data_IF_905165145412
#
_entry.id   IF_905165145412
#
_cell.length_a   1.000
_cell.length_b   1.000
_cell.length_c   1.000
_cell.angle_alpha   90.00
_cell.angle_beta   90.00
_cell.angle_gamma   90.00
#
_symmetry.space_group_name_H-M   'P 1'
#
loop_
_entity.id
_entity.type
_entity.pdbx_description
1 polymer ?
#
# COMPACT_ATOMS: atom_id res chain seq x y z
N UNK A 1 -9.13 -11.25 -1.91
CA UNK A 1 -8.85 -9.57 -1.48
C UNK A 1 -7.01 -10.12 -1.52
N UNK A 2 -6.49 -9.89 -2.97
CA UNK A 2 -4.76 -10.09 -3.02
C UNK A 2 -4.22 -9.85 -2.14
N UNK A 3 -4.36 -8.31 -1.54
CA UNK A 3 -3.56 -7.43 -0.74
C UNK A 3 -3.50 -7.65 0.39
N UNK A 4 -3.04 -7.02 1.80
CA UNK A 4 -3.25 -6.75 2.82
C UNK A 4 -4.48 -5.73 3.07
N UNK A 5 -5.51 -6.32 3.75
CA UNK A 5 -6.36 -5.69 3.87
C UNK A 5 -6.94 -4.91 5.08
N UNK A 6 -7.63 -3.67 4.50
CA UNK A 6 -8.16 -2.84 5.52
C UNK A 6 -9.84 -3.28 6.16
N UNK A 7 -10.26 -4.15 5.49
CA UNK A 7 -11.43 -4.84 6.16
C UNK A 7 -11.39 -5.36 7.31
N UNK A 8 -10.04 -5.92 7.56
CA UNK A 8 -9.85 -7.07 9.00
C UNK A 8 -8.86 -7.21 9.25
N UNK A 9 -8.05 -8.45 9.61
CA UNK A 9 -6.87 -9.42 9.95
C UNK A 9 -6.61 -10.17 8.83
N UNK A 10 -5.30 -9.80 8.32
CA UNK A 10 -4.67 -10.68 7.19
C UNK A 10 -3.51 -11.33 7.99
N UNK A 11 -4.05 -12.95 7.48
CA UNK A 11 -3.08 -14.25 7.97
C UNK A 11 -2.10 -13.74 6.84
N UNK A 12 -1.26 -14.29 7.35
CA UNK A 12 0.25 -14.83 5.95
C UNK A 12 0.77 -15.62 7.03
N UNK A 13 2.00 -16.49 5.77
CA UNK A 13 2.78 -17.34 6.11
C UNK A 13 4.45 -16.38 6.16
N UNK A 14 5.66 -16.34 7.12
CA UNK A 14 6.46 -15.54 6.93
C UNK A 14 7.53 -16.61 7.11
N UNK A 15 8.68 -16.67 5.85
CA UNK A 15 9.72 -17.32 5.95
C UNK A 15 10.70 -16.52 6.18
N UNK A 16 11.89 -16.63 7.44
CA UNK A 16 12.96 -15.88 7.81
C UNK A 16 13.50 -17.31 8.56
N UNK A 17 15.32 -17.14 8.07
CA UNK A 17 16.17 -18.09 8.20
C UNK A 17 15.92 -19.51 8.08
N UNK A 18 15.27 -19.40 7.01
CA UNK A 18 14.60 -21.23 6.83
C UNK A 18 13.37 -21.84 7.49
N UNK A 19 12.79 -20.90 8.62
CA UNK A 19 11.51 -21.51 8.97
C UNK A 19 10.19 -20.46 8.60
N UNK A 20 9.33 -20.97 9.04
CA UNK A 20 8.18 -20.88 8.58
C UNK A 20 6.98 -20.42 10.04
N UNK A 21 6.72 -18.98 10.15
CA UNK A 21 6.28 -18.97 10.74
C UNK A 21 4.56 -17.92 10.81
N UNK A 22 3.62 -18.55 11.45
CA UNK A 22 2.52 -17.59 10.97
C UNK A 22 2.41 -16.16 11.65
N UNK A 23 2.13 -15.28 10.83
CA UNK A 23 1.40 -13.76 11.27
C UNK A 23 0.23 -13.27 10.57
N UNK A 24 -0.36 -12.47 11.64
CA UNK A 24 -1.32 -11.42 11.85
C UNK A 24 -0.96 -9.68 10.78
N UNK A 25 -1.43 -9.36 10.54
CA UNK A 25 -1.42 -7.81 9.70
C UNK A 25 -3.03 -7.27 10.35
N UNK A 26 -2.88 -6.40 11.10
CA UNK A 26 -4.07 -5.39 11.13
C UNK A 26 -3.69 -4.06 10.84
N UNK A 27 -5.13 -3.41 10.50
CA UNK A 27 -4.40 -2.01 10.06
C UNK A 27 -4.06 -1.13 11.37
N UNK A 28 -4.88 -1.51 12.35
CA UNK A 28 -4.55 -0.62 13.58
C UNK A 28 -2.88 -0.76 14.17
N UNK A 29 -2.37 -1.78 13.86
CA UNK A 29 -0.89 -1.41 13.93
C UNK A 29 -0.25 -0.78 13.00
N UNK A 30 -0.63 -0.60 12.37
CA UNK A 30 -0.44 0.58 11.00
C UNK A 30 -0.45 1.63 11.36
N UNK A 31 -0.94 2.35 12.26
CA UNK A 31 -2.09 3.66 12.64
C UNK A 31 -3.40 3.94 11.79
N UNK A 32 -3.35 2.76 10.53
CA UNK A 32 -4.71 3.06 9.57
C UNK A 32 -6.46 2.50 10.67
N UNK A 33 -7.02 3.16 9.81
CA UNK A 33 -8.50 2.74 10.70
C UNK A 33 -8.91 2.10 9.09
N UNK A 34 -9.95 1.02 10.16
CA UNK A 34 -11.05 -0.27 9.45
C UNK A 34 -11.43 0.66 8.40
N UNK A 35 -11.69 -0.09 7.11
CA UNK A 35 -12.37 0.96 6.14
C UNK A 35 -14.05 -0.31 5.68
N UNK A 36 -14.59 0.02 5.26
CA UNK A 36 -15.36 -0.90 4.44
C UNK A 36 -15.33 -0.77 2.90
N UNK A 37 -15.97 -2.13 2.65
CA UNK A 37 -15.41 -2.74 0.81
C UNK A 37 -16.01 -1.70 -0.02
N UNK A 38 -17.22 -1.00 0.24
CA UNK A 38 -17.81 0.08 -0.61
C UNK A 38 -16.08 1.23 -0.80
N UNK A 39 -15.99 1.53 0.22
CA UNK A 39 -14.51 2.38 -0.21
C UNK A 39 -13.82 2.21 -0.37
N UNK A 40 -13.20 1.13 -1.04
CA UNK A 40 -12.16 0.40 -1.89
C UNK A 40 -12.73 -0.29 -3.04
N UNK A 41 -13.85 -0.27 -3.56
CA UNK A 41 -14.32 -0.85 -4.87
C UNK A 41 -13.90 0.19 -6.32
N UNK A 42 -13.22 -0.26 -6.91
CA UNK A 42 -12.88 0.31 -8.07
C UNK A 42 -14.11 0.38 -9.49
N UNK A 43 -13.31 0.60 -10.41
CA UNK A 43 -14.32 0.54 -11.54
C UNK A 43 -14.49 0.67 -12.91
N UNK A 44 -14.42 1.65 -13.56
CA UNK A 44 -13.89 1.41 -15.19
C UNK A 44 -12.17 1.44 -15.36
N UNK A 45 -11.29 1.13 -15.88
CA UNK A 45 -9.72 1.38 -16.37
C UNK A 45 -9.92 2.83 -15.97
N UNK A 46 -10.56 3.23 -16.79
CA UNK A 46 -10.47 5.19 -17.02
C UNK A 46 -10.51 5.69 -15.55
N UNK A 47 -11.68 4.86 -14.33
CA UNK A 47 -11.58 5.30 -13.17
C UNK A 47 -10.81 4.97 -12.25
N UNK A 48 -9.92 3.75 -12.31
CA UNK A 48 -9.25 3.39 -11.64
C UNK A 48 -7.78 4.01 -11.95
N UNK A 49 -7.38 4.53 -13.03
CA UNK A 49 -6.53 5.61 -13.27
C UNK A 49 -6.46 6.82 -12.96
N UNK A 50 -7.89 6.94 -12.32
CA UNK A 50 -7.77 8.74 -12.05
C UNK A 50 -7.72 8.74 -10.49
N UNK A 51 -8.78 7.33 -9.76
CA UNK A 51 -8.45 6.91 -8.10
C UNK A 51 -6.49 7.12 -7.91
N UNK A 52 -5.83 6.11 -8.71
CA UNK A 52 -4.49 6.39 -8.90
C UNK A 52 -3.85 7.25 -8.49
N UNK A 53 -4.18 8.27 -9.78
CA UNK A 53 -3.25 9.70 -9.97
C UNK A 53 -4.10 10.72 -8.51
N UNK A 54 -4.79 10.32 -8.13
CA UNK A 54 -5.39 11.44 -7.22
C UNK A 54 -5.08 10.72 -5.78
N UNK A 55 -4.53 9.81 -5.48
CA UNK A 55 -3.93 9.02 -4.27
C UNK A 55 -2.29 9.51 -4.48
N UNK A 56 -1.48 9.38 -5.58
CA UNK A 56 -0.19 9.77 -5.69
C UNK A 56 -0.34 11.07 -5.87
N UNK A 57 -1.27 12.25 -6.01
CA UNK A 57 -1.52 13.66 -5.40
C UNK A 57 -1.86 13.89 -3.99
N UNK A 58 -1.40 12.66 -3.47
CA UNK A 58 -1.53 13.11 -1.43
C UNK A 58 -3.24 12.78 -1.14
N UNK A 59 -4.05 12.52 -2.14
CA UNK A 59 -5.45 12.47 -1.30
C UNK A 59 -5.89 11.71 -0.64
N UNK A 60 -5.96 12.11 0.55
CA UNK A 60 -6.25 10.86 1.88
C UNK A 60 -7.72 10.69 2.19
N UNK A 61 -7.55 8.78 1.42
CA UNK A 61 -8.91 8.41 1.56
C UNK A 61 -8.41 6.90 1.99
N UNK A 62 -9.31 5.50 1.58
CA UNK A 62 -9.15 4.51 1.71
C UNK A 62 -8.16 3.82 0.91
N UNK A 63 -7.99 4.23 -0.59
CA UNK A 63 -7.32 3.64 -1.32
C UNK A 63 -5.90 3.67 -0.93
N UNK A 64 -5.65 5.32 -0.45
CA UNK A 64 -4.38 5.61 -0.32
C UNK A 64 -4.02 4.63 0.73
N UNK A 65 -4.65 4.71 2.17
CA UNK A 65 -4.03 3.55 3.42
C UNK A 65 -4.09 2.31 3.07
N UNK A 66 -4.88 1.47 2.16
CA UNK A 66 -4.79 0.25 1.13
C UNK A 66 -3.02 0.19 0.74
N UNK A 67 -3.00 1.41 -0.12
CA UNK A 67 -1.11 1.25 -0.68
C UNK A 67 -0.77 1.49 0.02
N UNK A 68 -0.72 2.06 1.00
CA UNK A 68 0.21 2.46 2.28
C UNK A 68 0.57 0.99 3.10
N UNK A 69 -1.02 0.59 3.60
CA UNK A 69 -0.50 -0.41 4.22
C UNK A 69 0.06 -1.74 3.63
N UNK A 70 -0.19 -2.25 2.65
CA UNK A 70 0.49 -2.89 1.49
C UNK A 70 1.88 -2.52 1.28
N UNK A 71 2.44 -1.68 1.15
CA UNK A 71 3.96 -1.40 1.28
C UNK A 71 4.64 -1.14 2.21
N UNK A 72 3.64 -0.94 3.49
CA UNK A 72 4.39 -0.92 4.75
C UNK A 72 4.58 -2.50 5.04
N UNK A 73 3.98 -3.32 4.73
CA UNK A 73 3.83 -4.73 4.79
C UNK A 73 5.06 -5.13 3.95
N UNK A 74 5.43 -4.72 2.68
CA UNK A 74 6.28 -5.51 1.78
C UNK A 74 7.88 -4.08 2.21
N UNK A 75 8.05 -3.22 2.77
CA UNK A 75 8.89 -2.66 3.32
C UNK A 75 9.26 -3.67 4.37
N UNK A 76 8.76 -4.05 5.40
CA UNK A 76 8.90 -4.92 6.47
C UNK A 76 9.53 -6.38 6.26
N UNK A 77 8.80 -6.81 4.95
CA UNK A 77 9.27 -8.36 4.15
C UNK A 77 10.85 -8.22 3.64
N UNK A 78 10.82 -6.73 3.08
CA UNK A 78 12.39 -6.35 2.47
C UNK A 78 13.37 -6.25 3.32
N UNK A 79 12.99 -6.33 5.06
CA UNK A 79 14.17 -5.91 5.64
C UNK A 79 14.73 -4.08 5.80
N UNK A 80 13.64 -3.96 5.31
CA UNK A 80 13.82 -1.72 5.16
C UNK A 80 13.19 -1.24 6.22
N UNK A 81 12.22 -2.02 6.92
CA UNK A 81 11.72 -1.41 7.90
C UNK A 81 11.22 -2.54 8.74
N UNK A 82 12.02 -1.95 10.03
CA UNK A 82 11.29 -3.12 11.53
C UNK A 82 9.77 -3.25 11.51
N UNK A 83 9.33 -2.26 11.67
CA UNK A 83 7.75 -2.45 11.43
C UNK A 83 6.80 -1.91 10.61
N UNK A 84 5.50 -2.29 10.28
CA UNK A 84 4.77 -2.05 9.53
C UNK A 84 4.09 -0.29 9.53
N UNK A 85 4.16 -0.33 10.92
CA UNK A 85 3.78 0.84 11.25
C UNK A 85 4.98 2.29 10.38
N UNK A 86 6.53 1.70 10.77
CA UNK A 86 7.14 2.96 9.87
C UNK A 86 7.05 2.48 8.50
N UNK A 87 7.18 1.18 8.36
CA UNK A 87 6.37 1.22 6.56
C UNK A 87 5.67 2.23 5.95
N UNK A 88 4.42 2.51 6.74
CA UNK A 88 3.40 2.73 6.21
C UNK A 88 3.95 4.24 6.49
N UNK A 89 4.31 4.90 7.57
CA UNK A 89 4.85 6.01 7.70
C UNK A 89 5.77 6.57 6.35
N UNK A 90 6.82 5.82 6.51
CA UNK A 90 7.28 6.31 4.76
C UNK A 90 6.56 5.52 3.41
N UNK A 91 5.99 5.30 3.30
CA UNK A 91 5.29 5.50 1.94
C UNK A 91 4.40 6.18 2.10
N UNK A 92 3.70 7.00 3.19
CA UNK A 92 2.79 8.23 3.23
C UNK A 92 4.01 8.97 2.81
N UNK A 93 4.96 9.19 3.89
CA UNK A 93 6.15 10.66 2.76
C UNK A 93 6.73 10.42 1.81
N UNK A 94 6.32 8.60 1.19
CA UNK A 94 6.82 9.28 -0.50
C UNK A 94 5.75 9.84 -1.70
N UNK A 95 4.55 9.65 -0.84
CA UNK A 95 3.01 10.21 -1.66
C UNK A 95 3.34 11.56 -1.14
N UNK A 96 3.28 12.21 0.06
CA UNK A 96 3.46 13.57 0.19
C UNK A 96 4.28 14.46 -0.36
N UNK A 97 5.69 13.88 -0.62
CA UNK A 97 6.62 14.62 -1.11
C UNK A 97 6.55 14.86 -2.58
N UNK A 98 5.76 13.87 -3.04
CA UNK A 98 5.42 13.81 -4.58
C UNK A 98 6.79 12.66 -5.51
N UNK A 99 7.59 12.08 -4.58
CA UNK A 99 8.28 11.12 -4.77
C UNK A 99 7.56 10.22 -5.55
N UNK A 100 6.55 9.87 -5.20
CA UNK A 100 5.48 8.46 -5.42
C UNK A 100 5.16 8.69 -7.04
N UNK A 101 4.70 10.10 -6.98
CA UNK A 101 3.94 10.27 -8.58
C UNK A 101 5.35 10.46 -9.59
N UNK A 102 6.26 10.89 -9.09
CA UNK A 102 7.22 11.33 -10.08
C UNK A 102 8.01 10.24 -10.54
N UNK A 103 7.60 9.35 -9.96
CA UNK A 103 8.15 7.79 -10.55
C UNK A 103 7.63 6.93 -11.18
N UNK A 104 6.23 7.33 -10.41
CA UNK A 104 5.05 6.75 -11.59
C UNK A 104 4.76 7.23 -13.03
N UNK A 105 4.92 8.78 -12.86
CA UNK A 105 4.96 9.22 -14.38
C UNK A 105 6.47 8.71 -15.19
N UNK A 106 7.35 8.45 -14.72
CA UNK A 106 8.60 7.94 -15.22
C UNK A 106 8.73 6.55 -16.12
N UNK A 107 8.04 6.00 -15.02
CA UNK A 107 7.62 4.66 -15.26
C UNK A 107 6.54 4.51 -16.50
N UNK A 108 5.62 5.48 -16.56
CA UNK A 108 4.38 5.56 -17.56
C UNK A 108 5.10 6.04 -18.74
N UNK A 109 5.65 6.74 -18.53
CA UNK A 109 6.64 7.44 -19.93
C UNK A 109 7.59 6.46 -20.20
N UNK A 110 8.19 5.34 -19.87
CA UNK A 110 8.86 4.68 -20.05
C UNK A 110 8.20 3.40 -21.02
N UNK A 111 7.31 3.23 -20.62
CA UNK A 111 6.01 2.10 -20.97
C UNK A 111 5.67 2.24 -22.22
N UNK A 112 5.80 3.23 -22.63
CA UNK A 112 5.02 4.34 -23.71
C UNK A 112 5.95 4.30 -25.18
N UNK A 113 7.40 4.20 -24.41
CA UNK A 113 8.37 4.05 -25.92
C UNK A 113 8.93 2.84 -25.99
N UNK A 114 8.10 1.61 -25.75
CA UNK A 114 8.23 0.28 -26.18
C UNK A 114 7.27 -0.35 -27.01
#
# INVERSE_FOLDING_TARGET
MDEVSLLGPTRAAKLRGGKVSRVTFFPAQAGLKKARLKDLLGGSPKNNAEIARNLLRGKKDAYRDGVCFSTGVALLAADVEKTVRAGVKRAQEAIDSGAALRKFESWAAWTRKG
#
